data_IF_637956218470
#
_entry.id   IF_637956218470
#
_cell.length_a   1.000
_cell.length_b   1.000
_cell.length_c   1.000
_cell.angle_alpha   90.00
_cell.angle_beta   90.00
_cell.angle_gamma   90.00
#
_symmetry.space_group_name_H-M   'P 1'
#
loop_
_entity.id
_entity.type
_entity.pdbx_description
1 polymer ?
#
# COMPACT_ATOMS: atom_id res chain seq x y z
N UNK A 1 22.10 -5.77 12.59
CA UNK A 1 20.81 -4.64 12.58
C UNK A 1 21.40 -3.67 12.61
N UNK A 2 21.00 -2.62 11.97
CA UNK A 2 21.17 -1.04 12.29
C UNK A 2 20.31 -0.64 13.20
N UNK A 3 20.51 0.63 13.80
CA UNK A 3 19.11 1.33 15.00
C UNK A 3 17.95 1.75 14.22
N UNK A 4 17.97 2.40 12.88
CA UNK A 4 16.79 2.08 12.29
C UNK A 4 15.84 0.87 11.81
N UNK A 5 16.75 -0.18 11.31
CA UNK A 5 15.83 -1.30 10.72
C UNK A 5 15.53 -2.23 12.23
N UNK A 6 16.31 -2.04 13.58
CA UNK A 6 15.12 -2.03 14.22
C UNK A 6 14.11 -0.87 14.74
N UNK A 7 14.01 -0.43 15.02
CA UNK A 7 13.03 0.92 14.97
C UNK A 7 11.38 0.65 13.57
N UNK A 8 12.44 0.31 12.54
CA UNK A 8 11.06 -0.10 11.36
C UNK A 8 10.12 -1.21 12.02
N UNK A 9 11.16 -2.46 12.56
CA UNK A 9 10.21 -3.11 12.74
C UNK A 9 9.40 -3.27 14.11
N UNK A 10 9.80 -2.43 15.19
CA UNK A 10 8.96 -2.66 16.33
C UNK A 10 7.45 -1.16 16.07
N UNK A 11 7.75 -0.49 14.81
CA UNK A 11 6.68 0.16 14.51
C UNK A 11 5.59 -0.66 13.64
N UNK A 12 6.02 -1.73 13.55
CA UNK A 12 4.78 -2.04 12.45
C UNK A 12 4.05 -3.25 13.28
N UNK A 13 2.47 -2.99 13.25
CA UNK A 13 1.74 -3.68 13.87
C UNK A 13 1.65 -5.15 13.64
N UNK A 14 1.21 -5.85 14.53
CA UNK A 14 1.33 -7.01 14.68
C UNK A 14 0.41 -7.47 13.44
N UNK A 15 1.16 -8.68 12.71
CA UNK A 15 0.38 -8.94 11.80
C UNK A 15 0.37 -10.60 12.16
N UNK A 16 -1.06 -10.73 12.58
CA UNK A 16 -1.41 -12.07 13.43
C UNK A 16 -0.30 -13.62 12.56
N UNK A 17 0.18 -14.21 13.76
CA UNK A 17 1.44 -15.22 13.48
C UNK A 17 0.73 -16.86 12.61
N UNK A 18 -0.48 -16.87 12.78
CA UNK A 18 -0.96 -17.66 12.12
C UNK A 18 -0.97 -18.24 10.64
N UNK A 19 -0.25 -16.99 9.66
CA UNK A 19 0.22 -17.23 8.46
C UNK A 19 1.21 -18.17 8.17
N UNK A 20 1.86 -18.63 8.86
CA UNK A 20 3.28 -19.25 8.27
C UNK A 20 3.30 -20.48 8.47
N UNK A 21 3.08 -21.33 7.15
CA UNK A 21 3.14 -22.73 7.23
C UNK A 21 4.97 -23.40 6.54
N UNK A 22 4.78 -24.17 6.81
CA UNK A 22 6.80 -24.51 6.19
C UNK A 22 6.78 -24.57 4.55
N UNK A 23 5.50 -24.71 3.76
CA UNK A 23 5.07 -25.23 2.57
C UNK A 23 5.32 -24.04 1.82
N UNK A 24 5.39 -22.45 2.43
CA UNK A 24 5.28 -21.13 2.13
C UNK A 24 6.61 -21.00 1.10
N UNK A 25 5.92 -20.57 -0.46
CA UNK A 25 7.00 -19.83 -1.06
C UNK A 25 8.00 -18.52 -0.42
N UNK A 26 8.97 -18.47 -1.30
CA UNK A 26 9.83 -17.43 -0.08
C UNK A 26 8.90 -15.95 -0.84
N UNK A 27 8.14 -15.69 -1.86
CA UNK A 27 7.31 -14.81 -2.57
C UNK A 27 6.12 -14.50 -1.34
N UNK A 28 5.57 -15.57 -1.07
CA UNK A 28 4.38 -15.47 -0.04
C UNK A 28 4.76 -15.51 1.79
N UNK A 29 6.18 -15.89 1.62
CA UNK A 29 6.78 -15.34 2.86
C UNK A 29 7.33 -13.83 3.04
N UNK A 30 7.94 -13.57 1.94
CA UNK A 30 8.18 -11.90 2.20
C UNK A 30 6.73 -11.10 2.31
N UNK A 31 5.77 -11.28 1.31
CA UNK A 31 4.17 -10.75 1.22
C UNK A 31 3.67 -10.67 3.09
N UNK A 32 3.64 -12.09 3.56
CA UNK A 32 3.12 -12.29 4.87
C UNK A 32 4.04 -11.18 5.99
N UNK A 33 5.69 -11.61 6.23
CA UNK A 33 5.97 -10.87 6.57
C UNK A 33 6.72 -9.55 6.90
N UNK A 34 6.39 -9.24 5.19
CA UNK A 34 7.18 -8.08 5.06
C UNK A 34 6.24 -6.59 4.73
N UNK A 35 5.57 -7.02 3.21
CA UNK A 35 4.32 -6.26 2.45
C UNK A 35 3.31 -6.03 3.86
N UNK A 36 2.65 -6.96 4.15
CA UNK A 36 1.21 -6.66 5.01
C UNK A 36 1.63 -5.62 5.99
N UNK A 37 2.65 -6.19 6.77
CA UNK A 37 2.96 -5.51 7.50
C UNK A 37 3.28 -4.05 7.58
N UNK A 38 4.02 -3.62 6.21
CA UNK A 38 4.54 -2.12 5.74
C UNK A 38 3.39 -1.56 5.40
N UNK A 39 2.38 -1.79 4.25
CA UNK A 39 1.05 -1.61 4.05
C UNK A 39 0.48 -0.98 4.74
N UNK A 40 0.04 -1.95 5.90
CA UNK A 40 -0.48 -1.87 6.95
C UNK A 40 -0.50 -0.57 7.82
N UNK A 41 1.36 -0.47 8.14
CA UNK A 41 1.56 0.92 8.81
C UNK A 41 1.43 1.86 7.87
N UNK A 42 1.45 1.90 6.41
CA UNK A 42 1.33 2.69 5.60
C UNK A 42 -0.23 3.60 5.74
N UNK A 43 -0.82 2.86 5.82
CA UNK A 43 -1.97 2.84 5.53
C UNK A 43 -2.99 4.41 5.38
N UNK A 44 -2.64 5.12 6.56
CA UNK A 44 -2.71 6.70 6.48
C UNK A 44 -2.57 7.43 5.32
N UNK A 45 -0.69 7.30 5.09
CA UNK A 45 -0.38 7.99 3.88
C UNK A 45 -0.99 7.40 2.72
N UNK A 46 -1.12 6.10 2.62
CA UNK A 46 -1.42 5.74 0.88
C UNK A 46 -3.01 6.33 1.01
N UNK A 47 -4.07 6.40 1.97
CA UNK A 47 -5.24 7.20 1.72
C UNK A 47 -5.17 8.25 1.23
N UNK A 48 -4.20 8.96 2.36
CA UNK A 48 -4.10 10.65 2.08
C UNK A 48 -3.42 10.64 0.46
N UNK A 49 -2.29 9.96 0.12
CA UNK A 49 -1.52 10.48 -1.21
C UNK A 49 -2.83 9.98 -2.06
N UNK A 50 -4.06 8.64 -2.05
CA UNK A 50 -4.67 9.14 -3.14
C UNK A 50 -5.65 9.83 -3.21
N UNK A 51 -6.27 10.51 -1.78
CA UNK A 51 -7.20 11.51 -1.73
C UNK A 51 -6.17 12.69 -2.70
N UNK A 52 -5.00 13.56 -2.31
CA UNK A 52 -4.48 13.82 -2.90
C UNK A 52 -4.39 13.72 -4.87
N UNK A 53 -4.42 12.11 -5.26
CA UNK A 53 -4.58 11.90 -6.41
C UNK A 53 -6.28 12.50 -7.24
N UNK A 54 -7.18 11.85 -6.32
CA UNK A 54 -8.22 12.01 -6.45
C UNK A 54 -8.71 13.69 -6.75
N UNK A 55 -8.09 14.99 -5.92
CA UNK A 55 -8.25 16.14 -6.04
C UNK A 55 -7.45 16.76 -6.94
N UNK A 56 -6.12 15.94 -7.64
CA UNK A 56 -5.57 16.87 -8.85
C UNK A 56 -6.15 16.19 -10.21
N UNK A 57 -6.97 14.79 -9.75
CA UNK A 57 -8.28 14.79 -10.99
C UNK A 57 -9.33 15.27 -10.94
N UNK A 58 -9.48 16.71 -10.35
CA UNK A 58 -10.99 17.61 -10.20
C UNK A 58 -11.82 16.55 -9.60
N UNK A 59 -11.51 15.69 -8.67
CA UNK A 59 -12.81 15.10 -7.92
C UNK A 59 -14.08 14.37 -8.77
N UNK A 60 -13.25 13.54 -9.90
CA UNK A 60 -14.77 13.10 -10.61
C UNK A 60 -14.74 11.91 -9.77
N UNK A 61 -14.33 11.42 -9.13
CA UNK A 61 -14.07 10.05 -8.13
C UNK A 61 -15.12 10.16 -7.28
N UNK A 62 -15.31 11.60 -6.59
CA UNK A 62 -16.40 11.60 -5.21
C UNK A 62 -17.83 11.34 -5.97
N UNK A 63 -18.13 11.75 -7.40
CA UNK A 63 -19.45 11.56 -7.98
C UNK A 63 -19.97 10.05 -8.51
N UNK A 64 -18.72 9.07 -8.41
CA UNK A 64 -18.83 7.67 -9.43
C UNK A 64 -19.89 6.77 -8.14
N UNK A 65 -20.54 5.54 -8.39
CA UNK A 65 -21.04 4.94 -8.29
C UNK A 65 -19.65 4.03 -7.06
N UNK A 66 -19.88 3.02 -5.96
CA UNK A 66 -19.46 2.48 -5.31
C UNK A 66 -18.29 1.45 -5.97
N UNK A 67 -18.89 1.07 -7.35
CA UNK A 67 -18.51 -0.01 -8.07
C UNK A 67 -17.68 0.29 -9.20
N UNK A 68 -18.04 1.76 -9.38
CA UNK A 68 -16.93 2.56 -10.40
C UNK A 68 -16.13 3.58 -9.59
N UNK A 69 -16.16 3.00 -8.58
CA UNK A 69 -15.02 4.05 -7.66
C UNK A 69 -14.33 2.72 -7.20
N UNK A 70 -14.30 1.72 -7.65
CA UNK A 70 -13.23 0.48 -7.24
C UNK A 70 -12.42 0.39 -8.73
N UNK A 71 -13.10 0.18 -9.68
CA UNK A 71 -12.59 0.41 -11.19
C UNK A 71 -11.47 1.93 -11.13
N UNK A 72 -11.62 2.50 -10.01
CA UNK A 72 -10.90 4.08 -10.43
C UNK A 72 -10.00 3.90 -9.74
N UNK A 73 -9.90 3.30 -8.77
CA UNK A 73 -8.80 2.97 -7.76
C UNK A 73 -7.68 2.29 -8.43
N UNK A 74 -8.57 1.02 -9.25
CA UNK A 74 -7.12 -0.16 -10.08
C UNK A 74 -6.76 0.68 -10.87
N UNK A 75 -7.51 1.64 -11.89
CA UNK A 75 -7.45 1.90 -13.28
C UNK A 75 -6.24 2.91 -13.12
N UNK A 76 -6.04 3.96 -11.82
CA UNK A 76 -5.25 5.09 -11.21
C UNK A 76 -4.09 4.53 -10.93
N UNK A 77 -4.04 2.91 -10.15
CA UNK A 77 -2.77 2.49 -9.80
C UNK A 77 -1.80 1.92 -10.87
N UNK A 78 -3.22 1.24 -11.83
CA UNK A 78 -2.22 0.48 -12.82
C UNK A 78 -2.11 1.43 -14.44
N UNK A 79 -2.60 2.46 -14.16
CA UNK A 79 -2.13 3.16 -15.38
C UNK A 79 -1.43 4.52 -15.53
N UNK A 80 -1.29 4.75 -13.98
CA UNK A 80 -0.40 6.19 -14.05
C UNK A 80 1.00 5.67 -13.13
N UNK A 81 1.96 5.46 -14.20
CA UNK A 81 2.68 5.28 -14.24
C UNK A 81 3.73 6.21 -12.75
N UNK A 82 3.54 7.48 -12.89
CA UNK A 82 3.98 8.11 -11.73
C UNK A 82 3.61 7.81 -10.36
N UNK A 83 2.17 7.63 -10.34
CA UNK A 83 1.44 7.54 -9.23
C UNK A 83 1.96 5.87 -8.56
N UNK A 84 1.94 5.25 -9.49
CA UNK A 84 2.31 4.11 -8.78
C UNK A 84 3.65 4.20 -8.36
N UNK A 85 4.69 4.64 -8.96
CA UNK A 85 5.59 4.45 -8.65
C UNK A 85 5.87 5.35 -7.60
N UNK A 86 5.44 6.68 -7.25
CA UNK A 86 4.96 7.16 -6.02
C UNK A 86 4.72 5.80 -4.44
N UNK A 87 3.91 5.34 -4.54
CA UNK A 87 3.29 4.70 -3.84
C UNK A 87 4.33 3.49 -3.33
N UNK A 88 4.96 2.81 -4.81
CA UNK A 88 5.89 1.94 -4.65
C UNK A 88 7.12 2.24 -3.59
N UNK A 89 7.20 3.68 -4.03
CA UNK A 89 8.44 4.40 -3.07
C UNK A 89 8.36 4.16 -1.34
N UNK A 90 6.91 4.71 -0.85
CA UNK A 90 6.27 5.20 0.40
C UNK A 90 6.47 3.45 1.03
N UNK A 91 5.94 2.45 0.19
CA UNK A 91 6.59 1.21 0.76
C UNK A 91 7.49 0.43 0.69
N UNK A 92 8.69 0.80 -0.63
CA UNK A 92 10.02 0.49 -0.08
C UNK A 92 10.55 0.85 0.76
N UNK A 93 10.60 2.26 1.22
CA UNK A 93 11.25 3.48 2.00
C UNK A 93 11.17 2.74 3.73
N UNK A 94 9.86 1.79 4.01
CA UNK A 94 9.85 1.18 4.86
C UNK A 94 10.49 -0.60 5.44
N UNK A 95 11.67 -0.46 4.03
CA UNK A 95 12.36 -1.80 4.57
C UNK A 95 13.26 -1.69 5.29
N UNK A 96 13.84 -3.12 5.88
CA UNK A 96 14.70 -3.03 6.29
C UNK A 96 16.24 -3.39 5.25
N UNK A 97 17.28 -3.42 5.53
CA UNK A 97 18.68 -3.62 4.67
C UNK A 97 17.98 -4.81 4.43
N UNK A 98 17.88 -6.11 4.83
CA UNK A 98 17.75 -7.60 4.69
C UNK A 98 16.91 -7.65 3.74
N UNK A 99 15.32 -7.07 4.02
CA UNK A 99 14.33 -7.16 3.02
C UNK A 99 14.32 -6.25 1.96
N UNK A 100 15.12 -5.38 1.88
CA UNK A 100 15.44 -5.13 0.54
C UNK A 100 16.47 -5.56 -0.25
N UNK A 101 17.20 -6.12 0.29
CA UNK A 101 18.24 -7.14 -0.39
C UNK A 101 17.67 -8.46 -1.21
N UNK A 102 16.25 -9.22 0.04
CA UNK A 102 15.66 -9.84 -0.76
C UNK A 102 14.75 -9.88 -1.55
N UNK A 103 14.27 -8.52 -1.99
CA UNK A 103 13.36 -7.95 -2.80
C UNK A 103 13.72 -7.69 -3.27
N UNK A 104 15.19 -7.40 -3.75
CA UNK A 104 16.03 -7.08 -5.28
C UNK A 104 15.96 -8.41 -5.89
N UNK A 105 15.92 -9.94 -5.27
CA UNK A 105 16.36 -10.99 -5.71
C UNK A 105 15.10 -11.06 -6.77
N UNK A 106 13.97 -10.68 -6.41
CA UNK A 106 12.10 -11.01 -7.11
C UNK A 106 11.28 -9.62 -7.72
N UNK A 107 12.59 -8.39 -7.67
CA UNK A 107 11.29 -7.11 -7.82
C UNK A 107 10.11 -6.89 -8.27
N UNK A 108 9.93 -7.99 -9.49
CA UNK A 108 9.34 -7.75 -10.92
C UNK A 108 8.06 -8.36 -9.63
N UNK A 109 7.74 -9.62 -9.41
CA UNK A 109 7.07 -10.12 -8.98
C UNK A 109 6.29 -9.79 -7.92
N UNK A 110 6.97 -9.43 -6.75
CA UNK A 110 7.17 -8.45 -5.50
C UNK A 110 6.57 -7.38 -5.94
N UNK A 111 6.98 -6.60 -6.96
CA UNK A 111 5.94 -5.31 -7.36
C UNK A 111 4.36 -5.44 -7.62
N UNK A 112 4.18 -6.80 -8.63
CA UNK A 112 3.18 -6.92 -9.09
C UNK A 112 2.07 -7.36 -7.22
N UNK A 113 2.63 -7.83 -6.62
CA UNK A 113 1.70 -8.81 -5.52
C UNK A 113 1.78 -7.21 -4.69
N UNK A 114 2.49 -5.99 -4.28
CA UNK A 114 2.55 -4.54 -3.55
C UNK A 114 1.84 -3.87 -3.99
N UNK A 115 1.53 -3.76 -5.49
CA UNK A 115 0.52 -3.13 -5.83
C UNK A 115 -1.07 -3.09 -5.91
N UNK A 116 -1.03 -5.33 -6.13
CA UNK A 116 -2.19 -5.33 -5.98
C UNK A 116 -2.84 -5.49 -4.64
N UNK A 117 -2.14 -5.76 -3.18
CA UNK A 117 -2.45 -5.67 -1.92
C UNK A 117 -2.72 -4.22 -1.81
N UNK A 118 -2.00 -3.25 -2.53
CA UNK A 118 -2.46 -1.69 -2.18
C UNK A 118 -3.57 -1.13 -3.19
N UNK A 119 -3.83 -1.76 -3.75
CA UNK A 119 -5.57 -1.55 -4.38
C UNK A 119 -6.75 -2.08 -3.74
N UNK A 120 -6.07 -3.06 -3.50
CA UNK A 120 -7.21 -4.14 -2.44
C UNK A 120 -7.54 -3.28 -1.22
N UNK A 121 -6.50 -3.15 -0.63
CA UNK A 121 -6.67 -2.11 1.10
C UNK A 121 -7.09 -0.40 0.63
N UNK A 122 -7.00 0.21 -0.59
CA UNK A 122 -7.78 1.01 -1.00
C UNK A 122 -9.13 0.51 -1.06
N UNK A 123 -9.73 -0.19 -2.24
CA UNK A 123 -10.95 -0.77 -2.10
C UNK A 123 -11.53 -1.06 -0.66
N UNK A 124 -10.61 -1.57 0.15
CA UNK A 124 -11.63 -2.08 1.64
C UNK A 124 -11.72 -0.50 2.44
N UNK A 125 -11.01 0.55 2.20
CA UNK A 125 -11.20 1.98 2.96
C UNK A 125 -11.50 2.77 1.81
N UNK A 126 -12.54 2.34 1.09
CA UNK A 126 -12.69 3.48 -0.37
C UNK A 126 -13.75 4.08 0.71
N UNK A 127 -14.64 4.31 1.95
CA UNK A 127 -15.86 5.09 2.67
C UNK A 127 -14.38 6.10 3.10
N UNK A 128 -13.42 6.08 3.45
CA UNK A 128 -12.11 6.85 3.61
C UNK A 128 -11.68 7.85 2.87
N UNK A 129 -11.72 7.64 1.52
CA UNK A 129 -11.88 8.45 0.12
C UNK A 129 -12.73 9.58 0.26
N UNK A 130 -14.09 8.76 0.67
CA UNK A 130 -14.93 9.95 0.16
C UNK A 130 -15.10 11.50 1.24
N UNK A 131 -14.30 10.95 2.53
CA UNK A 131 -14.83 11.98 3.68
C UNK A 131 -14.01 13.92 3.33
N UNK A 132 -13.52 13.95 2.61
CA UNK A 132 -12.67 14.63 1.77
C UNK A 132 -13.71 16.26 1.77
N UNK A 133 -14.90 16.04 1.68
CA UNK A 133 -15.77 17.09 2.08
C UNK A 133 -16.07 17.72 2.91
N UNK A 134 -15.45 17.09 4.50
CA UNK A 134 -15.64 17.62 5.73
C UNK A 134 -14.70 18.17 6.37
N UNK A 135 -13.59 18.43 5.66
CA UNK A 135 -12.58 19.42 6.06
C UNK A 135 -12.10 20.82 5.04
N UNK A 136 -12.88 21.41 4.95
CA UNK A 136 -12.77 22.58 3.74
C UNK A 136 -13.81 23.59 4.68
N UNK A 137 -14.63 23.23 5.74
CA UNK A 137 -15.36 24.36 6.39
C UNK A 137 -14.53 24.54 7.81
N UNK A 138 -13.38 25.18 7.88
CA UNK A 138 -13.29 26.21 8.99
C UNK A 138 -12.41 27.56 8.53
#
# INVERSE_FOLDING_TARGET
MDSRSKSLLDLRPEVKKALFHNDMSPDERFQNQTLRPVIKLQNQLLVEAFRNYINKHKGVFYNLSLEKKMGYIEHAIQKDIKFRNSLKGMIIGQFTIDEYETYIQNSSALNKRMMNMVIERLKDHVQLLDEAVLLVQD
#
